data_IF_929820952710
#
_entry.id   IF_929820952710
#
_cell.length_a   1.000
_cell.length_b   1.000
_cell.length_c   1.000
_cell.angle_alpha   90.00
_cell.angle_beta   90.00
_cell.angle_gamma   90.00
#
_symmetry.space_group_name_H-M   'P 1'
#
loop_
_entity.id
_entity.type
_entity.pdbx_description
1 polymer ?
#
# COMPACT_ATOMS: atom_id res chain seq x y z
N UNK A 1 39.26 31.10 -61.64
CA UNK A 1 39.44 31.61 -60.02
C UNK A 1 39.23 30.40 -59.23
N UNK A 2 40.67 29.76 -58.59
CA UNK A 2 41.19 28.58 -57.95
C UNK A 2 41.50 28.62 -56.55
N UNK A 3 41.33 28.75 -55.26
CA UNK A 3 42.12 28.42 -53.90
C UNK A 3 41.14 28.55 -53.22
N UNK A 4 41.29 27.67 -51.45
CA UNK A 4 41.85 26.17 -51.42
C UNK A 4 41.14 26.15 -50.34
N UNK A 5 41.36 24.69 -49.92
CA UNK A 5 42.17 23.84 -48.63
C UNK A 5 40.43 23.80 -47.61
N UNK A 6 40.38 22.42 -46.72
CA UNK A 6 41.09 22.31 -45.77
C UNK A 6 40.76 21.01 -45.48
N UNK A 7 41.54 20.06 -44.98
CA UNK A 7 41.78 18.59 -43.78
C UNK A 7 40.41 18.25 -43.57
N UNK A 8 40.13 17.02 -43.91
CA UNK A 8 39.62 16.00 -43.08
C UNK A 8 40.35 15.52 -41.78
N UNK A 9 39.99 15.67 -40.79
CA UNK A 9 40.55 14.93 -39.75
C UNK A 9 40.33 13.68 -39.38
N UNK A 10 40.55 12.98 -38.62
CA UNK A 10 39.82 11.74 -37.76
C UNK A 10 38.91 11.87 -37.22
N UNK A 11 38.09 11.14 -36.45
CA UNK A 11 37.05 10.61 -35.26
C UNK A 11 36.75 9.56 -35.48
N UNK A 12 37.66 8.68 -34.57
CA UNK A 12 36.86 7.46 -34.41
C UNK A 12 35.71 7.45 -33.31
N UNK A 13 34.64 6.75 -33.92
CA UNK A 13 33.49 6.17 -33.07
C UNK A 13 33.59 4.58 -32.93
N UNK A 14 34.06 4.38 -31.35
CA UNK A 14 33.73 3.04 -30.96
C UNK A 14 32.25 3.10 -30.61
N UNK A 15 31.26 2.65 -31.47
CA UNK A 15 29.71 2.41 -31.10
C UNK A 15 29.79 0.96 -30.83
N UNK A 16 30.09 0.48 -29.31
CA UNK A 16 29.65 -0.87 -28.86
C UNK A 16 28.05 -0.62 -28.06
N UNK A 17 27.14 -0.71 -29.09
CA UNK A 17 25.89 -1.37 -28.81
C UNK A 17 25.49 -2.61 -28.32
N UNK A 18 25.36 -2.70 -27.26
CA UNK A 18 24.99 -4.22 -26.53
C UNK A 18 23.02 -3.81 -26.29
N UNK A 19 23.02 -4.09 -27.41
CA UNK A 19 21.41 -5.30 -27.65
C UNK A 19 21.59 -6.14 -26.27
N UNK A 20 21.67 -5.89 -25.01
CA UNK A 20 20.87 -7.18 -24.01
C UNK A 20 19.39 -7.34 -24.05
N UNK A 21 18.92 -8.36 -25.33
CA UNK A 21 17.95 -8.83 -25.33
C UNK A 21 17.84 -9.47 -24.23
N UNK A 22 16.34 -8.94 -23.16
CA UNK A 22 15.84 -9.16 -21.76
C UNK A 22 14.48 -10.13 -22.29
N UNK A 23 14.11 -10.68 -23.63
CA UNK A 23 13.02 -10.94 -23.39
C UNK A 23 12.56 -12.59 -23.24
N UNK A 24 13.41 -13.15 -22.36
CA UNK A 24 13.42 -14.54 -21.78
C UNK A 24 13.61 -15.04 -20.73
N UNK A 25 12.94 -13.90 -19.51
CA UNK A 25 13.11 -14.26 -18.01
C UNK A 25 12.11 -14.85 -17.85
N UNK A 26 10.57 -14.47 -18.49
CA UNK A 26 9.39 -14.83 -18.13
C UNK A 26 9.05 -16.22 -17.81
N UNK A 27 9.70 -16.79 -18.84
CA UNK A 27 8.89 -17.95 -18.95
C UNK A 27 9.30 -19.45 -17.88
N UNK A 28 10.63 -19.39 -17.28
CA UNK A 28 11.18 -20.36 -16.10
C UNK A 28 11.05 -19.95 -15.06
N UNK A 29 9.85 -19.05 -14.55
CA UNK A 29 9.82 -19.13 -13.25
C UNK A 29 8.38 -19.64 -12.44
N UNK A 30 8.12 -21.13 -13.58
CA UNK A 30 6.74 -21.55 -13.29
C UNK A 30 6.29 -22.84 -12.79
N UNK A 31 7.56 -23.01 -12.64
CA UNK A 31 7.76 -24.60 -11.33
C UNK A 31 8.06 -24.35 -10.57
N UNK A 32 7.86 -23.78 -9.49
CA UNK A 32 8.74 -23.76 -7.89
C UNK A 32 7.41 -23.11 -6.75
N UNK A 33 6.34 -24.21 -6.85
CA UNK A 33 5.12 -24.10 -6.30
C UNK A 33 4.42 -22.60 -6.22
N UNK A 34 3.42 -22.30 -5.59
CA UNK A 34 2.21 -22.12 -5.31
C UNK A 34 2.65 -21.28 -3.85
N UNK A 35 2.80 -19.43 -4.06
CA UNK A 35 2.54 -18.51 -2.83
C UNK A 35 0.96 -18.27 -2.76
N UNK A 36 0.44 -18.42 -1.56
CA UNK A 36 -0.59 -18.11 -1.25
C UNK A 36 -0.42 -16.77 -0.45
N UNK A 37 -1.01 -15.35 -0.49
CA UNK A 37 -1.00 -14.27 0.74
C UNK A 37 -2.24 -14.08 1.46
N UNK A 38 -2.45 -14.81 2.93
CA UNK A 38 -2.88 -15.12 3.99
C UNK A 38 -3.64 -13.88 3.84
N UNK A 39 -4.46 -13.43 4.30
CA UNK A 39 -5.92 -12.30 4.48
C UNK A 39 -4.98 -10.98 5.91
N UNK A 40 -4.53 -12.28 6.87
CA UNK A 40 -4.14 -11.43 7.64
C UNK A 40 -2.84 -10.59 7.51
N UNK A 41 -2.21 -11.11 6.88
CA UNK A 41 -0.84 -10.44 6.14
C UNK A 41 -1.44 -8.90 5.03
N UNK A 42 -2.23 -9.38 4.53
CA UNK A 42 -3.01 -8.08 4.05
C UNK A 42 -3.34 -6.76 4.40
N UNK A 43 -3.76 -7.30 5.56
CA UNK A 43 -5.07 -6.57 6.49
C UNK A 43 -3.87 -5.87 7.55
N UNK A 44 -2.54 -6.11 7.67
CA UNK A 44 -1.26 -6.20 8.36
C UNK A 44 -0.55 -4.59 7.38
N UNK A 45 -0.29 -4.90 6.01
CA UNK A 45 0.02 -4.18 5.15
C UNK A 45 -0.71 -2.80 5.11
N UNK A 46 -2.48 -3.10 4.73
CA UNK A 46 -3.28 -1.96 4.54
C UNK A 46 -3.17 -1.19 5.85
N UNK A 47 -3.28 -1.79 7.24
CA UNK A 47 -3.31 -0.72 8.20
C UNK A 47 -1.79 -0.06 8.85
N UNK A 48 -0.91 -0.31 8.26
CA UNK A 48 0.46 0.05 8.34
C UNK A 48 0.22 1.43 6.92
N UNK A 49 -0.20 0.53 5.55
CA UNK A 49 -0.02 1.85 4.76
C UNK A 49 -0.96 3.10 5.37
N UNK A 50 -1.95 2.62 5.68
CA UNK A 50 -3.03 3.80 5.90
C UNK A 50 -2.84 4.31 7.40
N UNK A 51 -2.04 4.04 8.52
CA UNK A 51 -1.03 5.10 9.19
C UNK A 51 0.19 6.04 8.77
N UNK A 52 0.18 5.57 7.50
CA UNK A 52 1.63 6.69 6.78
C UNK A 52 0.81 8.15 6.24
N UNK A 53 -0.88 8.05 6.11
CA UNK A 53 -1.37 9.07 5.48
C UNK A 53 -1.45 10.05 6.40
N UNK A 54 -0.94 11.57 6.62
CA UNK A 54 -0.95 12.32 7.41
C UNK A 54 -2.43 12.46 7.69
N UNK A 55 -2.79 12.93 8.64
CA UNK A 55 -4.04 13.70 9.59
C UNK A 55 -4.76 12.25 9.77
N UNK A 56 -4.40 11.22 9.86
CA UNK A 56 -5.11 10.03 10.92
C UNK A 56 -4.14 9.79 12.23
N UNK A 57 -5.09 9.85 13.01
CA UNK A 57 -5.47 10.28 14.21
C UNK A 57 -4.47 8.90 15.34
N UNK A 58 -5.37 7.69 14.77
CA UNK A 58 -5.22 6.47 15.07
C UNK A 58 -6.16 5.78 14.20
N UNK A 59 -5.49 4.23 13.70
CA UNK A 59 -6.73 2.81 13.70
C UNK A 59 -6.58 2.94 15.42
N UNK A 60 -7.94 3.15 15.93
CA UNK A 60 -8.17 3.09 17.09
C UNK A 60 -8.04 1.25 17.67
N UNK A 61 -6.59 1.51 18.90
CA UNK A 61 -6.66 0.16 19.44
C UNK A 61 -8.35 -0.05 19.50
N UNK A 62 -8.63 -1.52 19.68
CA UNK A 62 -9.48 -1.91 20.60
C UNK A 62 -9.69 -1.80 21.78
N UNK A 63 -9.21 -0.87 22.58
CA UNK A 63 -8.66 -1.05 23.87
C UNK A 63 -9.92 -0.37 24.50
N UNK A 64 -10.84 0.61 24.13
CA UNK A 64 -11.86 0.67 24.75
C UNK A 64 -13.37 -0.07 24.63
N UNK A 65 -13.03 -1.17 23.70
CA UNK A 65 -13.82 -2.63 23.96
C UNK A 65 -13.49 -3.50 24.69
N UNK A 66 -12.26 -3.61 25.09
CA UNK A 66 -10.95 -4.89 25.26
C UNK A 66 -12.23 -5.70 26.63
N UNK A 67 -12.80 -5.08 27.03
CA UNK A 67 -13.43 -6.60 28.18
C UNK A 67 -14.70 -6.37 27.45
N UNK A 68 -15.44 -6.62 26.15
CA UNK A 68 -15.85 -6.91 25.29
C UNK A 68 -15.79 -8.12 24.52
N UNK A 69 -14.23 -7.88 24.32
CA UNK A 69 -13.37 -9.16 23.40
C UNK A 69 -12.79 -10.37 24.29
N UNK A 70 -12.95 -10.18 25.26
CA UNK A 70 -12.61 -11.11 26.20
C UNK A 70 -13.66 -12.01 26.38
N UNK A 71 -14.76 -11.37 26.66
CA UNK A 71 -16.38 -12.16 26.14
C UNK A 71 -16.84 -12.83 24.80
N UNK A 72 -16.05 -12.27 23.71
CA UNK A 72 -16.09 -12.87 22.54
C UNK A 72 -15.02 -13.82 22.05
N UNK A 73 -14.22 -14.31 23.48
CA UNK A 73 -13.58 -15.31 23.07
C UNK A 73 -13.70 -16.63 23.92
N UNK A 74 -14.83 -16.68 24.12
CA UNK A 74 -15.67 -17.79 24.57
C UNK A 74 -17.07 -18.93 23.54
N UNK A 75 -17.42 -17.36 22.16
CA UNK A 75 -18.39 -17.64 21.57
C UNK A 75 -18.40 -16.87 20.09
N UNK A 76 -17.74 -18.19 19.40
CA UNK A 76 -17.93 -18.32 17.69
C UNK A 76 -17.35 -17.18 16.84
N UNK A 77 -16.51 -17.54 16.10
CA UNK A 77 -16.28 -16.88 14.83
C UNK A 77 -15.28 -16.40 14.54
N UNK A 78 -14.06 -16.88 14.49
CA UNK A 78 -13.47 -16.45 13.30
C UNK A 78 -12.83 -15.65 12.18
N UNK A 79 -12.70 -14.34 13.21
CA UNK A 79 -12.03 -13.25 12.20
C UNK A 79 -11.06 -12.48 13.00
N UNK A 80 -9.89 -12.67 12.90
CA UNK A 80 -8.94 -11.63 13.49
C UNK A 80 -8.54 -10.40 13.10
N UNK A 81 -9.77 -9.26 13.46
CA UNK A 81 -9.58 -7.95 12.85
C UNK A 81 -8.66 -7.49 13.74
N UNK A 82 -7.43 -7.31 12.38
CA UNK A 82 -6.42 -6.59 12.89
C UNK A 82 -6.79 -4.67 13.05
N UNK A 83 -7.52 -4.61 14.67
CA UNK A 83 -7.75 -3.08 14.39
C UNK A 83 -8.36 -2.12 13.05
N UNK A 84 -10.01 -2.43 13.60
CA UNK A 84 -10.28 -1.79 12.33
C UNK A 84 -10.17 -1.42 10.62
N UNK A 85 -9.14 -2.52 10.59
CA UNK A 85 -9.24 -3.25 9.11
C UNK A 85 -9.61 -4.75 8.97
N UNK A 86 -10.55 -4.63 7.59
CA UNK A 86 -10.88 -5.77 7.37
C UNK A 86 -10.74 -6.19 5.75
N UNK A 87 -10.26 -7.17 5.30
CA UNK A 87 -10.00 -7.94 4.44
C UNK A 87 -10.38 -8.93 3.76
N UNK A 88 -11.00 -8.94 2.61
CA UNK A 88 -10.99 -10.10 2.12
C UNK A 88 -10.08 -10.61 0.55
N UNK A 89 -9.84 -11.52 0.83
CA UNK A 89 -8.60 -11.87 -0.70
C UNK A 89 -9.64 -13.15 -1.55
N UNK A 90 -10.10 -12.91 -2.70
CA UNK A 90 -10.70 -13.88 -3.88
C UNK A 90 -9.24 -14.00 -4.84
N UNK A 91 -8.98 -15.15 -4.81
CA UNK A 91 -7.83 -15.44 -5.65
C UNK A 91 -6.63 -14.61 -5.62
N UNK A 92 -7.20 -13.34 -6.87
CA UNK A 92 -6.16 -12.45 -6.92
C UNK A 92 -6.29 -10.97 -6.36
N UNK A 93 -7.59 -11.04 -6.07
CA UNK A 93 -8.40 -9.90 -5.60
C UNK A 93 -8.18 -9.42 -4.16
N UNK A 94 -8.12 -8.40 -3.68
CA UNK A 94 -8.31 -7.90 -2.43
C UNK A 94 -9.42 -6.98 -1.99
N UNK A 95 -10.16 -7.55 -1.29
CA UNK A 95 -11.19 -5.60 -0.99
C UNK A 95 -10.93 -5.48 0.58
N UNK A 96 -10.76 -4.16 0.54
CA UNK A 96 -10.06 -3.31 2.01
C UNK A 96 -11.12 -2.70 2.38
N UNK A 97 -11.52 -3.08 3.72
CA UNK A 97 -12.51 -2.08 4.19
C UNK A 97 -11.45 -1.38 5.58
N UNK A 98 -11.99 -0.20 5.87
CA UNK A 98 -11.02 0.47 6.92
C UNK A 98 -12.23 1.28 7.97
N UNK A 99 -12.19 1.30 8.72
CA UNK A 99 -12.52 1.86 10.35
C UNK A 99 -11.73 3.33 10.62
N UNK A 100 -11.87 4.68 10.20
CA UNK A 100 -10.73 5.48 11.05
C UNK A 100 -11.26 6.60 11.94
N UNK A 101 -10.19 6.84 12.52
CA UNK A 101 -10.46 8.46 13.12
C UNK A 101 -9.47 9.28 12.81
N UNK A 102 -9.97 10.59 12.10
CA UNK A 102 -9.55 11.90 11.74
C UNK A 102 -9.09 12.78 12.33
N UNK A 103 -7.74 13.50 12.00
CA UNK A 103 -7.59 14.78 12.63
C UNK A 103 -8.59 15.87 12.27
N UNK A 104 -8.98 16.44 13.17
CA UNK A 104 -9.97 18.18 13.36
C UNK A 104 -8.38 19.10 12.16
N UNK A 105 -9.77 19.66 11.40
CA UNK A 105 -9.03 20.87 10.86
C UNK A 105 -8.38 20.38 9.65
N UNK A 106 -8.58 18.85 8.68
CA UNK A 106 -8.48 18.43 7.63
C UNK A 106 -9.43 17.76 6.83
N UNK A 107 -9.60 18.09 5.63
CA UNK A 107 -10.73 17.57 4.86
C UNK A 107 -10.79 16.20 4.70
N UNK A 108 -11.56 15.71 5.23
CA UNK A 108 -11.96 14.50 5.23
C UNK A 108 -11.64 13.55 4.01
N UNK A 109 -12.66 14.42 2.92
CA UNK A 109 -12.72 13.85 1.65
C UNK A 109 -11.18 13.46 1.37
N UNK A 110 -10.02 14.70 1.27
CA UNK A 110 -9.06 14.53 1.12
C UNK A 110 -8.10 13.45 1.45
N UNK A 111 -8.36 12.98 3.39
CA UNK A 111 -7.57 12.14 4.00
C UNK A 111 -8.62 10.45 3.56
N UNK A 112 -9.43 10.69 2.95
CA UNK A 112 -9.92 9.32 2.44
C UNK A 112 -9.68 8.57 1.29
N UNK A 113 -9.37 9.95 0.06
CA UNK A 113 -8.55 9.88 -1.03
C UNK A 113 -7.08 9.38 -1.21
N UNK A 114 -6.38 10.16 -0.05
CA UNK A 114 -5.21 9.97 -0.01
C UNK A 114 -4.54 8.05 0.85
N UNK A 115 -5.93 7.72 1.51
CA UNK A 115 -5.68 6.37 2.29
C UNK A 115 -5.61 5.24 1.80
N UNK A 116 -7.00 6.04 0.49
CA UNK A 116 -7.38 4.75 -0.60
C UNK A 116 -5.99 4.42 -1.65
N UNK A 117 -5.02 5.88 -2.02
CA UNK A 117 -4.35 5.79 -2.63
C UNK A 117 -3.55 4.48 -2.25
N UNK A 118 -2.71 4.91 -0.78
CA UNK A 118 -1.58 4.65 -0.22
C UNK A 118 -1.79 3.24 -0.22
N UNK A 119 -3.11 2.77 0.36
CA UNK A 119 -3.38 1.16 0.55
C UNK A 119 -3.34 0.49 -0.56
N UNK A 120 -3.97 0.95 -1.64
CA UNK A 120 -3.78 0.04 -3.14
C UNK A 120 -2.72 -0.08 -3.79
N UNK A 121 -2.01 1.10 -3.48
CA UNK A 121 -0.38 1.00 -4.06
C UNK A 121 0.29 0.06 -3.24
N UNK A 122 0.14 0.00 -1.87
CA UNK A 122 0.86 -0.90 -0.98
C UNK A 122 0.63 -2.52 -1.13
N UNK A 123 -1.04 -2.39 -0.77
CA UNK A 123 -1.12 -3.67 -1.41
C UNK A 123 -0.56 -4.42 -2.47
N UNK A 124 -0.87 -3.81 -3.66
CA UNK A 124 -0.33 -3.79 -5.28
C UNK A 124 1.12 -4.39 -4.84
N UNK A 125 1.93 -2.99 -4.66
CA UNK A 125 3.12 -3.54 -4.22
C UNK A 125 4.05 -4.79 -3.27
N UNK A 126 3.54 -4.93 -2.40
CA UNK A 126 4.03 -5.84 -1.33
C UNK A 126 3.16 -7.20 -1.40
N UNK A 127 2.34 -7.44 -1.62
CA UNK A 127 1.91 -8.93 -1.83
C UNK A 127 1.67 -9.11 -3.39
N UNK A 128 1.82 -8.39 -4.02
CA UNK A 128 1.17 -8.63 -6.03
C UNK A 128 -0.27 -9.18 -6.22
N UNK A 129 -0.93 -8.69 -4.89
CA UNK A 129 -2.38 -8.60 -5.26
C UNK A 129 -3.12 -7.47 -5.57
N UNK A 130 -4.51 -7.65 -6.61
CA UNK A 130 -5.20 -6.18 -6.99
C UNK A 130 -6.13 -6.08 -6.03
N UNK A 131 -5.94 -4.90 -6.13
CA UNK A 131 -6.62 -4.43 -4.82
C UNK A 131 -8.06 -3.75 -5.97
N UNK A 132 -9.06 -4.14 -5.54
CA UNK A 132 -10.45 -3.91 -6.46
C UNK A 132 -11.33 -2.92 -5.94
N UNK A 133 -11.16 -2.53 -4.63
CA UNK A 133 -12.17 -1.90 -3.98
C UNK A 133 -11.21 -1.37 -2.05
N UNK A 134 -11.12 -0.44 -2.03
CA UNK A 134 -10.81 0.54 -0.51
C UNK A 134 -11.85 1.12 -0.08
N UNK A 135 -12.67 0.96 0.94
CA UNK A 135 -13.95 1.02 1.91
C UNK A 135 -13.40 1.77 2.83
N UNK A 136 -13.72 2.83 2.75
CA UNK A 136 -13.50 3.75 3.96
C UNK A 136 -14.52 4.16 4.82
N UNK A 137 -14.37 4.07 5.94
CA UNK A 137 -15.54 4.37 7.07
C UNK A 137 -14.81 5.64 8.20
N UNK A 138 -15.11 6.57 8.32
CA UNK A 138 -14.49 7.68 9.43
C UNK A 138 -15.98 7.47 10.74
N UNK A 139 -15.47 7.20 11.27
CA UNK A 139 -16.08 7.20 13.22
C UNK A 139 -16.27 8.25 13.93
N UNK A 140 -14.84 9.05 13.71
CA UNK A 140 -14.91 10.25 14.76
C UNK A 140 -13.74 11.18 14.32
N UNK A 141 -13.56 12.35 14.80
CA UNK A 141 -12.79 13.64 14.13
C UNK A 141 -12.14 13.88 15.80
N UNK A 142 -10.93 13.61 16.11
CA UNK A 142 -10.12 13.74 16.58
C UNK A 142 -9.55 15.35 16.65
N UNK A 143 -9.77 16.21 17.92
CA UNK A 143 -9.09 17.49 17.67
C UNK A 143 -8.05 17.22 19.06
N UNK A 144 -6.93 17.09 18.36
CA UNK A 144 -5.27 17.05 18.02
C UNK A 144 -5.29 17.49 20.01
N UNK A 145 -5.07 16.75 21.33
CA UNK A 145 -5.10 17.72 22.04
C UNK A 145 -4.02 18.17 22.38
N UNK A 146 -3.91 19.58 22.39
CA UNK A 146 -2.62 20.69 23.20
C UNK A 146 -1.50 19.40 24.14
N UNK A 147 -0.72 18.88 23.51
CA UNK A 147 0.48 18.53 23.81
C UNK A 147 0.95 19.84 25.17
N UNK A 148 -0.01 19.83 26.48
CA UNK A 148 0.82 20.20 27.53
C UNK A 148 1.96 20.13 27.88
N UNK A 149 3.11 20.84 27.46
CA UNK A 149 4.18 20.55 27.76
C UNK A 149 4.34 20.88 29.41
N UNK A 150 4.50 20.08 30.02
CA UNK A 150 4.57 20.63 31.59
C UNK A 150 6.07 20.17 31.87
#
# INVERSE_FOLDING_TARGET
>A
MNAPQTATGNAVRTSVASTVDHSDDRADRRDRGRTVVADAVVATVAGIAAREVPGLHALEPAGSRALDVLRSAVGVDGARHTQGVSVEVDDRTAVVSLDLVADYGISIADVAADVRRNVSSAVTALTGLTCSRVDVVVHDVQVGGHRTAA
#
